data_IF_831438077137
#
_entry.id   IF_831438077137
#
_cell.length_a   1.000
_cell.length_b   1.000
_cell.length_c   1.000
_cell.angle_alpha   90.00
_cell.angle_beta   90.00
_cell.angle_gamma   90.00
#
_symmetry.space_group_name_H-M   'P 1'
#
loop_
_entity.id
_entity.type
_entity.pdbx_description
1 polymer ?
#
# COMPACT_ATOMS: atom_id res chain seq x y z
N UNK A 1 -0.77 31.42 -11.95
CA UNK A 1 -0.15 30.36 -11.27
C UNK A 1 -1.61 29.52 -11.14
N UNK A 2 -1.95 28.22 -11.18
CA UNK A 2 -2.84 27.14 -11.42
C UNK A 2 -3.34 27.42 -9.99
N UNK A 3 -4.51 27.76 -9.26
CA UNK A 3 -4.78 27.71 -8.23
C UNK A 3 -5.34 25.99 -7.95
N UNK A 4 -4.71 25.77 -6.47
CA UNK A 4 -4.18 24.31 -5.58
C UNK A 4 -5.63 23.46 -5.94
N UNK A 5 -6.96 24.41 -6.07
CA UNK A 5 -8.43 23.59 -6.50
C UNK A 5 -8.11 22.59 -7.73
N UNK A 6 -7.43 23.48 -8.64
CA UNK A 6 -7.73 22.21 -10.37
C UNK A 6 -7.00 21.41 -10.34
N UNK A 7 -5.50 21.16 -9.38
CA UNK A 7 -4.68 20.15 -9.52
C UNK A 7 -5.33 19.07 -8.56
N UNK A 8 -5.95 19.50 -7.19
CA UNK A 8 -6.96 18.24 -6.81
C UNK A 8 -7.99 17.53 -7.49
N UNK A 9 -8.86 18.39 -8.30
CA UNK A 9 -9.92 17.84 -9.43
C UNK A 9 -9.27 16.73 -10.19
N UNK A 10 -8.13 17.32 -10.71
CA UNK A 10 -7.16 16.64 -12.03
C UNK A 10 -6.79 15.27 -11.19
N UNK A 11 -6.21 14.95 -10.03
CA UNK A 11 -5.99 14.14 -9.13
C UNK A 11 -7.00 13.25 -8.91
N UNK A 12 -8.29 13.76 -8.66
CA UNK A 12 -9.07 13.27 -8.05
C UNK A 12 -10.17 12.45 -9.12
N UNK A 13 -10.00 12.83 -10.54
CA UNK A 13 -10.90 12.01 -11.58
C UNK A 13 -9.64 11.45 -11.93
N UNK A 14 -8.30 10.90 -11.60
CA UNK A 14 -7.52 10.27 -12.17
C UNK A 14 -7.38 8.92 -11.21
N UNK A 15 -7.82 9.18 -10.31
CA UNK A 15 -7.51 7.91 -9.02
C UNK A 15 -9.09 7.41 -9.66
N UNK A 16 -10.36 7.93 -10.25
CA UNK A 16 -11.62 7.42 -10.63
C UNK A 16 -11.41 6.71 -12.06
N UNK A 17 -10.16 7.30 -12.58
CA UNK A 17 -10.58 6.38 -13.84
C UNK A 17 -9.72 5.28 -14.10
N UNK A 18 -10.63 4.74 -15.99
CA UNK A 18 -10.01 3.30 -15.61
C UNK A 18 -9.25 2.63 -15.75
N UNK A 19 -7.96 4.09 -16.58
CA UNK A 19 -6.27 4.11 -16.54
C UNK A 19 -5.21 4.32 -15.43
N UNK A 20 -6.17 4.46 -14.36
CA UNK A 20 -5.39 4.35 -12.98
C UNK A 20 -5.76 2.37 -12.70
N UNK A 21 -7.34 2.28 -12.78
CA UNK A 21 -7.25 0.62 -12.84
C UNK A 21 -6.64 -0.39 -13.50
N UNK A 22 -6.25 -0.31 -14.50
CA UNK A 22 -5.42 -0.82 -15.45
C UNK A 22 -4.28 -0.59 -15.02
N UNK A 23 -3.24 0.49 -14.49
CA UNK A 23 -2.11 0.64 -14.09
C UNK A 23 -1.99 -0.18 -13.09
N UNK A 24 -2.99 -0.24 -12.03
CA UNK A 24 -2.68 -1.12 -10.80
C UNK A 24 -3.03 -2.91 -11.38
N UNK A 25 -3.68 -3.24 -12.30
CA UNK A 25 -4.30 -4.68 -12.62
C UNK A 25 -2.56 -4.86 -13.15
N UNK A 26 -2.10 -3.97 -14.09
CA UNK A 26 -0.63 -3.87 -14.62
C UNK A 26 0.55 -3.61 -13.97
N UNK A 27 0.27 -3.70 -12.30
CA UNK A 27 1.38 -4.02 -11.85
C UNK A 27 2.00 -5.40 -11.64
N UNK A 28 3.20 -5.44 -11.65
CA UNK A 28 3.87 -6.60 -11.54
C UNK A 28 4.92 -7.19 -10.39
N UNK A 29 4.85 -6.09 -9.37
CA UNK A 29 5.29 -5.88 -7.89
C UNK A 29 6.65 -5.90 -8.11
N UNK A 30 7.49 -5.41 -8.71
CA UNK A 30 8.85 -5.15 -9.28
C UNK A 30 9.17 -4.02 -7.85
N UNK A 31 8.72 -2.99 -7.71
CA UNK A 31 8.97 -2.26 -6.88
C UNK A 31 9.13 -2.81 -5.02
N UNK A 32 7.69 -3.73 -5.14
CA UNK A 32 7.49 -4.27 -3.91
C UNK A 32 8.52 -5.43 -3.75
N UNK A 33 9.46 -6.11 -4.42
CA UNK A 33 10.54 -6.73 -4.70
C UNK A 33 12.08 -5.89 -4.52
N UNK A 34 11.67 -5.06 -4.94
CA UNK A 34 13.25 -3.74 -4.54
C UNK A 34 13.08 -3.83 -3.19
N UNK A 35 12.49 -3.42 -2.49
CA UNK A 35 12.26 -2.98 -1.17
C UNK A 35 12.34 -3.92 -0.26
N UNK A 36 12.37 -4.94 -0.71
CA UNK A 36 12.60 -7.16 -0.14
C UNK A 36 13.96 -6.88 0.20
N UNK A 37 14.32 -7.00 -1.27
CA UNK A 37 16.04 -7.06 -1.18
C UNK A 37 17.09 -6.22 -0.73
N UNK A 38 16.33 -4.98 -0.98
CA UNK A 38 16.70 -3.88 0.22
C UNK A 38 16.53 -3.51 1.45
N UNK A 39 16.07 -5.05 1.76
CA UNK A 39 15.90 -5.24 3.75
C UNK A 39 15.11 -4.15 4.35
N UNK A 40 14.08 -3.48 3.18
CA UNK A 40 12.95 -2.95 3.90
C UNK A 40 11.79 -4.10 3.67
N UNK A 41 10.85 -3.97 5.31
CA UNK A 41 9.70 -4.42 5.17
C UNK A 41 8.96 -3.67 4.34
N UNK A 42 7.44 -4.43 3.69
CA UNK A 42 6.72 -4.01 2.80
C UNK A 42 5.36 -4.52 3.86
N UNK A 43 4.08 -3.43 3.35
CA UNK A 43 2.82 -3.56 4.31
C UNK A 43 1.90 -3.81 2.99
N UNK A 44 0.53 -4.60 2.94
CA UNK A 44 -0.27 -5.07 1.71
C UNK A 44 -1.36 -5.26 2.81
N UNK A 45 -2.18 -4.67 1.57
CA UNK A 45 -3.91 -5.23 2.13
C UNK A 45 -4.30 -6.69 1.18
N UNK A 46 -4.81 -7.56 2.33
CA UNK A 46 -5.16 -9.10 2.35
C UNK A 46 -6.24 -9.04 2.15
N UNK A 47 -7.11 -9.30 1.10
CA UNK A 47 -8.36 -10.25 1.21
C UNK A 47 -8.76 -11.12 2.47
N UNK A 48 -7.47 -11.96 2.76
CA UNK A 48 -8.15 -12.97 3.91
C UNK A 48 -7.77 -12.22 5.36
N UNK A 49 -7.39 -10.89 5.25
CA UNK A 49 -6.94 -10.12 6.64
C UNK A 49 -7.69 -9.13 6.71
N UNK A 50 -9.09 -8.48 6.21
CA UNK A 50 -9.54 -7.39 5.90
C UNK A 50 -9.80 -6.22 7.18
N UNK A 51 -9.19 -7.06 8.27
CA UNK A 51 -8.70 -6.44 10.18
C UNK A 51 -7.70 -5.51 10.01
N UNK A 52 -6.87 -6.03 8.84
CA UNK A 52 -5.57 -5.09 9.15
C UNK A 52 -4.62 -4.95 7.89
N UNK A 53 -3.47 -5.01 8.05
CA UNK A 53 -2.25 -4.87 6.96
C UNK A 53 -1.37 -6.22 7.03
N UNK A 54 -1.06 -6.44 5.87
CA UNK A 54 -0.16 -7.54 5.93
C UNK A 54 1.34 -6.76 5.97
N UNK A 55 2.32 -7.13 7.06
CA UNK A 55 3.43 -6.47 6.62
C UNK A 55 4.55 -7.77 6.31
N UNK A 56 4.91 -7.88 5.56
CA UNK A 56 5.67 -8.78 4.95
C UNK A 56 7.90 -7.63 5.18
N UNK A 57 8.40 -8.91 5.89
CA UNK A 57 9.54 -8.95 5.87
C UNK A 57 10.32 -9.65 5.13
N UNK A 58 11.76 -8.96 4.35
CA UNK A 58 12.77 -9.02 3.79
C UNK A 58 12.86 -11.46 3.61
N UNK A 59 13.01 -11.25 4.78
CA UNK A 59 13.23 -12.58 5.63
C UNK A 59 12.17 -13.84 5.14
N UNK A 60 11.26 -13.11 4.79
CA UNK A 60 10.01 -13.94 4.31
C UNK A 60 8.70 -13.89 5.54
N UNK A 61 8.76 -13.61 5.85
CA UNK A 61 8.11 -13.75 8.15
C UNK A 61 6.88 -12.57 7.31
N UNK A 62 5.76 -13.04 7.99
CA UNK A 62 4.51 -12.08 7.94
C UNK A 62 3.84 -11.93 9.21
N UNK A 63 3.24 -10.71 9.56
CA UNK A 63 2.64 -10.03 10.53
C UNK A 63 1.22 -9.58 10.25
N UNK A 64 0.10 -9.72 10.79
CA UNK A 64 -0.63 -9.02 10.79
C UNK A 64 -0.80 -7.87 11.56
N UNK A 65 -0.56 -6.28 11.12
CA UNK A 65 -0.74 -5.19 12.02
C UNK A 65 -2.06 -3.93 11.70
N UNK A 66 -2.12 -3.99 13.09
CA UNK A 66 -2.96 -2.37 12.87
C UNK A 66 -2.45 -1.26 12.89
N UNK A 67 -2.84 -0.24 12.15
CA UNK A 67 -2.45 1.08 12.50
C UNK A 67 -3.59 2.00 12.99
N UNK A 68 -3.10 2.09 13.75
CA UNK A 68 -4.22 3.31 14.71
C UNK A 68 -4.52 4.44 14.09
N UNK A 69 -5.36 5.66 14.21
CA UNK A 69 -5.26 7.19 13.93
C UNK A 69 -4.43 7.73 13.78
N UNK A 70 -3.56 7.69 15.08
CA UNK A 70 -2.32 8.33 15.33
C UNK A 70 -1.27 7.91 14.26
N UNK A 71 -1.12 7.15 13.48
CA UNK A 71 0.26 6.75 12.67
C UNK A 71 0.79 5.17 13.48
N UNK A 72 0.01 4.74 14.53
CA UNK A 72 0.78 4.06 15.96
C UNK A 72 0.63 2.57 14.86
N UNK A 73 1.49 1.70 14.56
CA UNK A 73 2.03 0.54 14.07
C UNK A 73 1.65 -0.43 15.21
N UNK A 74 0.84 -1.38 15.53
CA UNK A 74 0.40 -2.33 16.25
C UNK A 74 0.79 -3.81 15.68
N UNK A 75 1.55 -4.68 16.35
CA UNK A 75 1.17 -6.20 15.82
C UNK A 75 0.25 -7.07 15.92
N UNK A 76 -0.56 -7.72 15.64
CA UNK A 76 -1.89 -8.10 16.18
C UNK A 76 -1.52 -9.28 16.15
N UNK A 77 -0.80 -10.50 15.17
CA UNK A 77 -0.38 -11.69 15.27
C UNK A 77 0.57 -12.03 14.15
N UNK A 78 1.69 -13.07 13.96
CA UNK A 78 2.49 -14.01 12.86
C UNK A 78 1.29 -14.60 12.35
N UNK A 79 1.68 -14.40 10.98
CA UNK A 79 0.55 -15.56 9.73
C UNK A 79 1.39 -16.09 8.69
#
# INVERSE_FOLDING_TARGET
>A
MPTATQSQRQAESFLASPEFERAMTSDDGQAAQQHLDAGRPIYYGDARFPEGLVKKYPDGRKQLVSVSADGKVSVIRDI
#
